data_IF_572828738247
#
_entry.id   IF_572828738247
#
_cell.length_a   1.000
_cell.length_b   1.000
_cell.length_c   1.000
_cell.angle_alpha   90.00
_cell.angle_beta   90.00
_cell.angle_gamma   90.00
#
_symmetry.space_group_name_H-M   'P 1'
#
loop_
_entity.id
_entity.type
_entity.pdbx_description
1 polymer ?
#
# COMPACT_ATOMS: atom_id res chain seq x y z
N UNK A 1 -25.01 2.43 -18.65
CA UNK A 1 -23.90 2.94 -18.32
C UNK A 1 -23.11 1.45 -17.74
N UNK A 2 -21.49 1.14 -18.67
CA UNK A 2 -21.24 0.18 -18.27
C UNK A 2 -20.71 0.57 -16.92
N UNK A 3 -20.69 -0.38 -16.09
CA UNK A 3 -19.86 -0.72 -14.43
C UNK A 3 -18.70 -0.47 -14.50
N UNK A 4 -17.72 1.01 -14.40
CA UNK A 4 -16.05 0.74 -14.60
C UNK A 4 -15.32 -0.02 -14.12
N UNK A 5 -16.07 -0.28 -12.57
CA UNK A 5 -15.39 -1.30 -11.53
C UNK A 5 -16.12 -1.34 -10.37
N UNK A 6 -16.18 -2.45 -10.57
CA UNK A 6 -16.99 -3.50 -9.24
C UNK A 6 -16.24 -4.74 -8.52
N UNK A 7 -15.77 -4.21 -7.18
CA UNK A 7 -15.13 -5.06 -6.27
C UNK A 7 -15.81 -5.20 -4.66
N UNK A 8 -16.71 -6.06 -4.51
CA UNK A 8 -17.14 -5.95 -3.51
C UNK A 8 -16.42 -6.98 -1.86
N UNK A 9 -15.29 -7.32 -2.71
CA UNK A 9 -14.40 -8.23 -1.69
C UNK A 9 -13.27 -7.86 -1.33
N UNK A 10 -12.67 -8.03 -0.19
CA UNK A 10 -11.36 -7.88 0.94
C UNK A 10 -10.07 -8.42 0.44
N UNK A 11 -8.97 -8.14 0.50
CA UNK A 11 -7.92 -9.07 0.09
C UNK A 11 -7.48 -8.79 1.57
N UNK A 12 -7.25 -10.17 2.33
CA UNK A 12 -7.22 -10.85 3.19
C UNK A 12 -6.21 -12.29 2.70
N UNK A 13 -5.11 -12.05 3.64
CA UNK A 13 -3.94 -13.16 3.64
C UNK A 13 -3.77 -13.65 1.80
N UNK A 14 -3.62 -12.63 1.29
CA UNK A 14 -3.11 -13.54 -0.52
C UNK A 14 -4.63 -13.39 -1.17
N UNK A 15 -5.81 -13.66 -0.47
CA UNK A 15 -7.68 -14.49 -1.21
C UNK A 15 -8.21 -12.83 -1.18
N UNK A 16 -9.26 -12.64 -2.21
CA UNK A 16 -10.35 -12.26 -2.15
C UNK A 16 -11.66 -12.72 -1.89
N UNK A 17 -11.64 -12.25 -0.60
CA UNK A 17 -12.75 -12.66 0.06
C UNK A 17 -14.12 -11.67 0.31
N UNK A 18 -15.34 -12.19 0.32
CA UNK A 18 -16.59 -11.15 0.65
C UNK A 18 -16.27 -10.96 2.39
N UNK A 19 -16.56 -9.73 3.13
CA UNK A 19 -16.78 -9.37 4.18
C UNK A 19 -17.63 -10.12 5.03
N UNK A 20 -17.58 -10.59 6.26
CA UNK A 20 -18.40 -10.84 7.44
C UNK A 20 -20.08 -10.58 7.14
N UNK A 21 -21.05 -11.19 6.97
CA UNK A 21 -22.45 -10.99 6.78
C UNK A 21 -22.25 -10.37 4.84
N UNK A 22 -21.96 -10.58 4.37
CA UNK A 22 -21.47 -9.95 2.61
C UNK A 22 -21.95 -8.23 2.91
N UNK A 23 -21.12 -7.86 4.02
CA UNK A 23 -21.54 -6.53 4.42
C UNK A 23 -20.83 -5.31 2.91
N UNK A 24 -21.65 -4.89 2.72
CA UNK A 24 -21.18 -3.42 1.50
C UNK A 24 -21.89 -2.58 1.69
N UNK A 25 -21.26 -1.24 1.52
CA UNK A 25 -21.63 0.01 1.01
C UNK A 25 -21.81 0.70 -0.30
N UNK A 26 -22.82 2.04 -0.37
CA UNK A 26 -22.65 2.38 -1.49
C UNK A 26 -21.44 3.13 -2.08
N UNK A 27 -21.23 3.31 -2.87
CA UNK A 27 -20.34 4.55 -3.79
C UNK A 27 -20.98 4.92 -4.82
N UNK A 28 -21.09 6.51 -4.10
CA UNK A 28 -21.68 7.57 -5.02
C UNK A 28 -20.76 8.28 -5.90
N UNK A 29 -21.24 8.67 -7.06
CA UNK A 29 -20.87 9.44 -7.88
C UNK A 29 -21.00 11.32 -7.97
N UNK A 30 -19.81 11.72 -7.31
CA UNK A 30 -20.22 12.94 -6.75
C UNK A 30 -20.89 13.89 -7.82
N UNK A 31 -20.39 13.98 -9.14
CA UNK A 31 -20.97 14.84 -10.36
C UNK A 31 -22.06 14.41 -11.03
N UNK A 32 -22.53 13.44 -10.31
CA UNK A 32 -24.14 12.81 -10.67
C UNK A 32 -25.30 12.63 -9.46
N UNK A 33 -24.67 12.42 -8.04
CA UNK A 33 -25.30 12.23 -7.36
C UNK A 33 -25.81 10.69 -7.10
N UNK A 34 -25.27 9.99 -8.53
CA UNK A 34 -26.10 8.24 -8.78
C UNK A 34 -25.07 7.69 -8.22
N UNK A 35 -25.82 6.16 -7.97
CA UNK A 35 -24.53 5.46 -7.61
C UNK A 35 -24.02 5.15 -8.22
N UNK A 36 -22.52 4.84 -8.06
CA UNK A 36 -21.55 4.59 -8.84
C UNK A 36 -21.18 2.57 -8.94
N UNK A 37 -21.14 1.72 -7.60
CA UNK A 37 -21.43 0.54 -7.34
C UNK A 37 -21.32 0.71 -5.56
N UNK A 38 -20.98 -0.56 -5.17
CA UNK A 38 -20.76 -0.91 -4.14
C UNK A 38 -19.32 -1.09 -3.98
N UNK A 39 -18.85 -0.94 -2.47
CA UNK A 39 -17.53 -1.52 -1.39
C UNK A 39 -17.93 -2.56 -0.80
N UNK A 40 -16.83 -3.32 0.10
CA UNK A 40 -16.90 -3.61 1.04
C UNK A 40 -16.96 -3.30 2.07
N UNK A 41 -17.52 -3.64 3.30
CA UNK A 41 -17.46 -3.03 4.41
C UNK A 41 -17.06 -3.91 5.79
N UNK A 42 -15.88 -3.61 6.11
CA UNK A 42 -15.52 -4.70 6.58
C UNK A 42 -15.92 -4.72 8.09
N UNK A 43 -16.09 -5.61 8.94
CA UNK A 43 -16.21 -6.06 10.00
C UNK A 43 -15.21 -6.06 11.18
N UNK A 44 -15.15 -5.52 12.34
CA UNK A 44 -14.11 -5.88 13.40
C UNK A 44 -13.29 -7.23 13.10
N UNK A 45 -14.22 -8.38 13.09
CA UNK A 45 -13.62 -10.09 12.48
C UNK A 45 -12.75 -9.89 11.22
N UNK A 46 -13.23 -9.45 10.14
CA UNK A 46 -12.56 -8.81 9.26
C UNK A 46 -10.96 -8.04 9.35
N UNK A 47 -10.95 -7.24 10.20
CA UNK A 47 -10.13 -6.19 10.55
C UNK A 47 -9.23 -7.22 11.13
N UNK A 48 -9.71 -7.91 12.02
CA UNK A 48 -8.32 -8.90 13.06
C UNK A 48 -7.98 -10.17 12.15
N UNK A 49 -8.53 -10.77 11.05
CA UNK A 49 -8.30 -11.55 9.83
C UNK A 49 -7.26 -10.95 8.99
N UNK A 50 -7.05 -9.61 8.82
CA UNK A 50 -6.07 -9.18 7.94
C UNK A 50 -4.68 -8.58 8.95
N UNK A 51 -5.04 -8.15 10.29
CA UNK A 51 -3.80 -7.82 10.94
C UNK A 51 -3.03 -8.95 11.43
N UNK A 52 -3.71 -10.48 11.47
CA UNK A 52 -3.37 -11.77 11.94
C UNK A 52 -2.52 -12.28 10.77
N UNK A 53 -3.12 -12.21 9.59
CA UNK A 53 -1.97 -12.46 8.12
C UNK A 53 -1.14 -11.53 7.46
N UNK A 54 -1.10 -10.33 8.15
CA UNK A 54 -0.36 -9.33 8.29
C UNK A 54 1.30 -9.83 8.83
N UNK A 55 0.50 -10.06 9.96
CA UNK A 55 1.59 -10.32 10.83
C UNK A 55 1.98 -11.39 10.88
N UNK A 56 1.79 -12.38 10.84
CA UNK A 56 2.02 -14.07 10.21
C UNK A 56 2.97 -13.31 8.91
N UNK A 57 2.81 -12.71 7.86
CA UNK A 57 3.36 -12.81 6.86
C UNK A 57 4.74 -12.18 7.11
N UNK A 58 4.64 -10.79 8.07
CA UNK A 58 6.19 -10.48 8.34
C UNK A 58 6.82 -11.17 9.48
N UNK A 59 6.36 -12.43 10.46
CA UNK A 59 7.58 -13.59 11.21
C UNK A 59 7.44 -14.32 9.98
N UNK A 60 6.75 -14.69 8.97
CA UNK A 60 7.09 -16.35 8.81
C UNK A 60 7.60 -15.99 7.35
N UNK A 61 7.71 -15.11 6.68
CA UNK A 61 7.75 -14.90 5.19
C UNK A 61 9.07 -14.73 4.29
N UNK A 62 10.30 -14.38 6.15
CA UNK A 62 11.36 -13.74 5.59
C UNK A 62 11.01 -12.11 5.14
N UNK A 63 9.96 -11.62 4.73
CA UNK A 63 9.96 -9.56 4.45
C UNK A 63 10.94 -9.18 5.19
N UNK A 64 10.85 -9.16 6.01
CA UNK A 64 11.46 -8.43 6.83
C UNK A 64 13.18 -8.43 6.68
N UNK A 65 14.00 -9.45 5.95
CA UNK A 65 15.17 -9.52 5.80
C UNK A 65 15.44 -9.60 4.43
N UNK A 66 14.34 -10.09 3.59
CA UNK A 66 14.58 -9.87 2.17
C UNK A 66 14.26 -8.30 1.40
N UNK A 67 15.39 -7.68 0.94
CA UNK A 67 15.29 -6.51 0.49
C UNK A 67 15.08 -6.61 -0.78
N UNK A 68 15.69 -8.06 -1.47
CA UNK A 68 15.05 -8.17 -2.89
C UNK A 68 13.47 -8.61 -3.22
N UNK A 69 13.46 -9.50 -2.37
CA UNK A 69 11.52 -9.85 -2.36
C UNK A 69 10.89 -8.55 -2.10
N UNK A 70 11.36 -7.35 -1.75
CA UNK A 70 10.33 -5.93 -1.04
C UNK A 70 10.26 -5.58 -2.29
N UNK A 71 11.61 -5.21 -2.97
CA UNK A 71 11.77 -4.75 -4.08
C UNK A 71 11.03 -4.92 -5.31
N UNK A 72 11.30 -6.18 -5.71
CA UNK A 72 10.55 -6.74 -6.63
C UNK A 72 9.26 -6.73 -6.63
N UNK A 73 8.33 -7.06 -5.65
CA UNK A 73 7.02 -7.05 -5.14
C UNK A 73 6.49 -4.93 -5.48
N UNK A 74 7.48 -4.49 -5.02
CA UNK A 74 7.05 -3.10 -5.60
C UNK A 74 7.13 -2.79 -6.71
N UNK A 75 8.00 -3.07 -7.02
CA UNK A 75 8.72 -3.08 -8.91
C UNK A 75 7.22 -3.63 -9.84
N UNK A 76 6.60 -4.73 -8.87
CA UNK A 76 5.53 -5.73 -9.98
C UNK A 76 4.21 -4.68 -9.59
N UNK A 77 4.25 -4.40 -7.97
CA UNK A 77 2.93 -3.30 -8.06
C UNK A 77 2.75 -2.20 -9.17
N UNK A 78 3.91 -1.42 -9.38
CA UNK A 78 4.20 -0.18 -10.19
C UNK A 78 3.70 -0.57 -11.55
N UNK A 79 4.70 -2.08 -12.28
CA UNK A 79 3.83 -2.36 -13.30
C UNK A 79 2.62 -2.08 -13.41
N UNK A 80 2.12 -2.91 -12.61
CA UNK A 80 0.59 -3.56 -12.85
C UNK A 80 -0.27 -2.21 -12.66
N UNK A 81 -0.47 -1.35 -11.60
CA UNK A 81 -0.48 -0.06 -11.45
C UNK A 81 -0.80 0.88 -13.44
N UNK A 82 0.73 0.88 -13.80
CA UNK A 82 0.58 1.27 -14.99
C UNK A 82 0.38 0.92 -16.16
N UNK A 83 -0.24 -0.88 -16.68
CA UNK A 83 -0.78 -1.21 -17.27
C UNK A 83 -2.41 -0.91 -16.96
N UNK A 84 -2.73 -0.47 -15.94
CA UNK A 84 -4.24 -0.24 -15.66
C UNK A 84 -4.47 0.95 -15.50
N UNK A 85 -3.85 2.13 -15.99
CA UNK A 85 -3.71 3.65 -15.75
C UNK A 85 -5.20 3.89 -16.17
N UNK A 86 -5.41 3.69 -17.59
CA UNK A 86 -6.96 4.01 -18.13
C UNK A 86 -8.15 3.56 -17.50
N UNK A 87 -7.76 2.56 -16.88
CA UNK A 87 -9.24 2.05 -16.03
C UNK A 87 -9.09 3.00 -14.29
N UNK A 88 -7.72 2.83 -14.26
CA UNK A 88 -7.94 3.84 -12.83
C UNK A 88 -8.51 4.90 -12.87
N UNK A 89 -7.90 5.98 -13.90
CA UNK A 89 -8.10 7.00 -14.70
C UNK A 89 -9.86 7.10 -14.76
N UNK A 90 -10.88 6.48 -15.43
CA UNK A 90 -11.90 6.55 -15.19
C UNK A 90 -12.91 6.38 -13.96
N UNK A 91 -11.95 5.44 -12.90
CA UNK A 91 -12.68 5.43 -12.13
C UNK A 91 -12.36 6.24 -10.73
N UNK A 92 -11.05 6.65 -10.69
CA UNK A 92 -10.84 7.85 -10.01
C UNK A 92 -11.73 9.38 -10.59
N UNK A 93 -11.91 9.73 -11.87
CA UNK A 93 -12.90 10.76 -12.44
C UNK A 93 -14.64 10.46 -11.79
N UNK A 94 -15.21 9.13 -12.00
CA UNK A 94 -16.40 8.48 -11.64
C UNK A 94 -16.60 8.28 -9.72
N UNK A 95 -15.54 8.17 -8.56
CA UNK A 95 -15.47 8.35 -7.67
C UNK A 95 -14.81 9.21 -6.74
N UNK A 96 -14.06 10.22 -7.32
CA UNK A 96 -13.49 11.65 -6.55
C UNK A 96 -14.23 12.48 -7.42
N UNK A 97 -14.57 12.21 -8.66
CA UNK A 97 -14.99 13.71 -9.43
C UNK A 97 -13.77 14.61 -9.87
N UNK A 98 -12.93 14.26 -10.03
CA UNK A 98 -11.37 14.76 -10.40
C UNK A 98 -11.26 14.40 -11.69
N UNK A 99 -11.21 16.45 -12.24
CA UNK A 99 -10.73 16.64 -13.72
C UNK A 99 -9.76 14.93 -13.98
N UNK A 100 -9.84 15.05 -15.57
CA UNK A 100 -8.81 13.54 -16.02
C UNK A 100 -7.37 14.59 -15.77
N UNK A 101 -7.65 15.73 -16.36
CA UNK A 101 -6.00 16.61 -16.35
C UNK A 101 -5.41 16.47 -14.60
N UNK A 102 -6.02 16.17 -13.49
CA UNK A 102 -6.24 16.12 -11.99
C UNK A 102 -5.24 14.76 -12.29
N UNK A 103 -5.61 13.27 -13.21
CA UNK A 103 -5.37 12.23 -13.00
C UNK A 103 -4.08 11.75 -13.49
N UNK A 104 -3.58 12.52 -14.49
CA UNK A 104 -2.76 12.48 -15.28
C UNK A 104 -1.38 13.08 -14.09
N UNK A 105 -1.68 13.77 -12.99
CA UNK A 105 -0.73 14.19 -12.61
C UNK A 105 -0.78 13.76 -11.08
N UNK A 106 -1.39 14.96 -9.75
CA UNK A 106 -1.52 14.36 -8.81
C UNK A 106 -2.37 13.36 -8.31
N UNK A 107 -3.59 12.69 -9.02
CA UNK A 107 -4.32 11.81 -8.21
C UNK A 107 -3.61 10.35 -8.67
N UNK A 108 -3.28 10.07 -9.40
CA UNK A 108 -2.45 8.85 -10.29
C UNK A 108 -1.47 8.90 -10.85
N UNK A 109 -1.13 9.43 -11.93
CA UNK A 109 0.69 9.18 -12.75
C UNK A 109 1.59 9.48 -11.34
N UNK A 110 1.77 10.44 -10.92
CA UNK A 110 2.74 11.06 -10.01
C UNK A 110 2.60 9.98 -9.07
N UNK A 111 1.71 10.04 -7.89
CA UNK A 111 1.68 8.80 -7.01
C UNK A 111 2.03 7.29 -7.30
N UNK A 112 1.48 7.28 -8.45
CA UNK A 112 2.31 5.28 -9.07
C UNK A 112 3.56 5.34 -9.15
N UNK A 113 4.21 6.49 -9.27
CA UNK A 113 6.17 6.42 -9.25
C UNK A 113 6.52 6.52 -7.55
N UNK A 114 5.80 6.88 -6.70
CA UNK A 114 6.48 6.68 -4.98
C UNK A 114 7.05 4.62 -5.24
N UNK A 115 6.06 4.06 -6.03
CA UNK A 115 6.67 3.03 -5.92
C UNK A 115 7.92 2.37 -6.75
N UNK A 116 8.04 2.94 -7.31
CA UNK A 116 9.29 2.78 -8.21
C UNK A 116 10.52 3.76 -7.25
N UNK A 117 10.09 4.69 -6.95
CA UNK A 117 11.17 5.20 -6.19
C UNK A 117 11.46 4.85 -4.97
N UNK A 118 10.61 4.48 -4.03
CA UNK A 118 10.47 3.37 -2.78
C UNK A 118 11.52 2.63 -3.25
N UNK A 119 11.09 1.52 -4.32
CA UNK A 119 11.76 0.48 -4.51
C UNK A 119 13.44 0.57 -4.90
N UNK A 120 13.68 1.74 -5.69
CA UNK A 120 15.11 2.22 -5.80
C UNK A 120 15.73 2.32 -4.34
N UNK A 121 14.86 3.56 -3.56
CA UNK A 121 15.20 3.58 -2.02
C UNK A 121 15.72 2.18 -1.83
N UNK A 122 15.11 1.51 -1.43
CA UNK A 122 15.22 0.36 -0.50
C UNK A 122 16.39 -0.70 -0.92
N UNK A 123 16.24 -0.80 -2.58
CA UNK A 123 17.77 -1.27 -3.30
C UNK A 123 19.24 -0.81 -2.26
N UNK A 124 19.26 0.33 -2.35
CA UNK A 124 20.14 1.21 -2.33
C UNK A 124 20.58 2.15 -1.25
N UNK A 125 19.54 1.30 0.15
CA UNK A 125 19.39 2.17 1.66
C UNK A 125 20.88 1.55 2.33
N UNK A 126 20.97 2.19 3.30
CA UNK A 126 22.00 1.80 4.31
C UNK A 126 21.32 1.55 5.67
N UNK A 127 21.35 -0.03 5.39
CA UNK A 127 20.43 -0.39 6.66
C UNK A 127 21.25 -0.96 7.65
N UNK A 128 22.62 -0.60 7.95
CA UNK A 128 23.50 -1.18 9.39
C UNK A 128 24.59 0.16 8.86
N UNK A 129 24.84 1.39 9.92
CA UNK A 129 25.91 1.92 9.29
C UNK A 129 27.00 1.40 10.52
N UNK A 130 28.30 1.34 10.23
CA UNK A 130 28.90 1.50 11.50
C UNK A 130 29.86 2.25 12.37
N UNK A 131 30.01 2.39 13.38
CA UNK A 131 30.36 3.79 13.81
C UNK A 131 32.14 2.92 14.87
N UNK A 132 32.48 2.28 14.14
CA UNK A 132 33.71 1.96 14.71
C UNK A 132 33.56 1.25 16.15
N UNK A 133 35.11 1.36 16.54
CA UNK A 133 34.77 0.82 17.74
C UNK A 133 35.86 2.05 18.77
N UNK A 134 34.99 1.46 19.94
CA UNK A 134 35.21 2.63 21.10
C UNK A 134 35.51 1.83 22.20
N UNK A 135 36.33 2.20 23.31
CA UNK A 135 36.66 1.87 24.78
C UNK A 135 34.94 1.81 25.41
N UNK A 136 34.76 0.22 26.26
CA UNK A 136 33.82 0.24 27.34
C UNK A 136 33.90 -0.03 28.44
N UNK A 137 33.78 -0.18 29.63
CA UNK A 137 33.75 -0.62 30.69
C UNK A 137 34.50 -2.16 30.93
N UNK A 138 33.97 -2.86 29.89
CA UNK A 138 34.08 -4.23 29.02
C UNK A 138 35.27 -4.48 28.43
N UNK A 139 35.94 -3.31 27.98
CA UNK A 139 37.00 -3.27 26.90
C UNK A 139 36.37 -2.54 25.43
N UNK A 140 37.31 -2.96 24.46
CA UNK A 140 36.96 -2.42 23.15
C UNK A 140 36.01 -2.94 22.04
N UNK A 141 35.03 -2.46 22.41
CA UNK A 141 33.56 -2.79 21.63
C UNK A 141 33.60 -2.31 20.03
N UNK A 142 32.76 -2.76 18.74
CA UNK A 142 32.73 -2.69 17.40
C UNK A 142 31.19 -2.13 17.87
N UNK A 143 30.19 -0.68 16.96
CA UNK A 143 29.04 -0.58 17.52
C UNK A 143 28.84 0.02 15.72
N UNK A 144 27.62 -0.35 15.80
CA UNK A 144 26.83 0.12 14.42
C UNK A 144 25.37 0.64 14.88
N UNK A 145 24.30 1.14 14.37
CA UNK A 145 23.38 1.57 14.20
C UNK A 145 22.43 0.85 13.17
N UNK A 146 21.35 0.15 13.20
CA UNK A 146 20.67 -0.73 12.58
C UNK A 146 19.41 -0.14 12.52
N UNK A 147 18.62 -0.53 11.42
CA UNK A 147 17.12 0.25 10.95
C UNK A 147 16.08 -1.16 11.00
N UNK A 148 15.55 -1.58 11.86
CA UNK A 148 14.76 -2.47 11.93
C UNK A 148 13.11 -2.53 11.58
N UNK A 149 12.62 -3.35 10.99
CA UNK A 149 11.35 -2.77 10.83
C UNK A 149 10.26 -2.65 11.53
N UNK A 150 9.00 -1.89 12.18
CA UNK A 150 8.12 -2.02 12.27
C UNK A 150 7.38 -3.12 13.40
N UNK A 151 7.02 -3.65 11.87
CA UNK A 151 6.25 -5.01 11.60
C UNK A 151 4.90 -4.72 10.64
N UNK A 152 3.71 -4.85 11.48
CA UNK A 152 2.56 -3.92 10.86
C UNK A 152 2.17 -2.83 11.02
N UNK A 153 1.86 -2.22 9.86
CA UNK A 153 1.18 -0.61 9.97
C UNK A 153 -0.39 -0.84 9.11
N UNK A 154 -1.00 0.28 10.06
CA UNK A 154 -2.42 0.17 9.52
C UNK A 154 -2.45 1.75 9.44
N UNK A 155 -2.60 2.04 7.72
CA UNK A 155 -2.46 2.80 6.73
C UNK A 155 -3.61 3.28 7.40
N UNK A 156 -4.39 5.03 7.40
CA UNK A 156 -5.58 5.84 7.45
C UNK A 156 -5.29 6.70 6.25
N UNK A 157 -6.61 5.98 5.51
CA UNK A 157 -6.02 7.55 4.42
C UNK A 157 -7.59 7.88 4.10
N UNK A 158 -7.37 9.65 3.58
CA UNK A 158 -8.91 10.42 3.49
C UNK A 158 -9.43 9.76 1.79
N UNK A 159 -10.12 10.34 1.62
CA UNK A 159 -11.33 9.88 0.32
C UNK A 159 -10.55 11.09 -1.19
N UNK A 160 -9.89 11.96 -0.91
CA UNK A 160 -9.85 13.06 -1.62
C UNK A 160 -8.99 12.82 -2.77
N UNK A 161 -7.83 12.12 -2.45
CA UNK A 161 -6.93 11.49 -3.00
C UNK A 161 -6.45 10.40 -3.00
N UNK A 162 -6.99 9.60 -3.53
CA UNK A 162 -6.96 8.05 -3.51
C UNK A 162 -5.51 7.57 -3.67
N UNK A 163 -5.14 7.68 -4.44
CA UNK A 163 -3.97 6.82 -5.01
C UNK A 163 -3.09 7.44 -4.17
N UNK A 164 -3.06 8.67 -4.65
CA UNK A 164 -1.39 9.28 -3.95
C UNK A 164 -1.38 8.97 -2.37
N UNK A 165 -2.40 9.26 -1.40
CA UNK A 165 -2.36 8.76 -0.20
C UNK A 165 -1.98 7.36 0.22
N UNK A 166 -2.80 6.52 -0.43
CA UNK A 166 -2.59 5.03 -0.17
C UNK A 166 -1.33 4.83 -0.93
N UNK A 167 -0.67 5.30 -1.65
CA UNK A 167 0.83 4.58 -2.88
C UNK A 167 1.83 5.52 -1.34
N UNK A 168 1.42 6.43 -1.18
CA UNK A 168 2.65 7.51 0.32
C UNK A 168 2.24 6.79 1.06
N UNK A 169 1.22 5.85 1.20
CA UNK A 169 1.49 4.80 3.18
C UNK A 169 2.14 3.48 2.24
N UNK A 170 1.50 2.58 1.26
CA UNK A 170 1.99 1.51 1.01
C UNK A 170 3.50 1.39 0.92
N UNK A 171 3.52 2.36 -0.30
CA UNK A 171 5.22 2.25 -0.64
C UNK A 171 6.05 2.48 0.35
N UNK A 172 6.36 3.50 0.92
CA UNK A 172 7.26 3.28 2.43
C UNK A 172 7.01 2.36 3.33
N UNK A 173 5.93 1.84 3.52
CA UNK A 173 6.24 0.76 4.42
C UNK A 173 5.98 -0.81 4.09
N UNK A 174 5.62 -0.86 2.86
CA UNK A 174 6.31 -2.10 2.16
C UNK A 174 8.11 -2.47 1.47
N UNK A 175 8.39 -1.23 1.44
CA UNK A 175 9.46 -0.73 1.43
C UNK A 175 10.61 -1.14 2.58
#
# INVERSE_FOLDING_TARGET
>A
MTAIWHEERLLIDGALRIAEHDATYPVENPATGGQLGVAADATPADVEAALAAARRAFDESGWAGDVELRVRCLRQLHQALVEHADQLTELTIAEVGAPRSACATVQLTAPTEFLAYYADLAENYEWATPLGVADTLGGPAERWTERNPIGVVAAITPWNVPHQINLAKIAPALA
#
